data_IF_101693009504
#
_entry.id   IF_101693009504
#
_cell.length_a   1.000
_cell.length_b   1.000
_cell.length_c   1.000
_cell.angle_alpha   90.00
_cell.angle_beta   90.00
_cell.angle_gamma   90.00
#
_symmetry.space_group_name_H-M   'P 1'
#
loop_
_entity.id
_entity.type
_entity.pdbx_description
1 polymer ?
#
# COMPACT_ATOMS: atom_id res chain seq x y z
N UNK A 1 -11.78 7.30 3.38
CA UNK A 1 -10.83 6.38 2.96
C UNK A 1 -10.92 5.01 3.58
N UNK A 2 -10.91 4.20 2.72
CA UNK A 2 -10.61 2.65 3.23
C UNK A 2 -9.52 2.54 4.40
N UNK A 3 -10.02 1.93 5.52
CA UNK A 3 -9.38 1.18 6.41
C UNK A 3 -8.21 0.06 6.23
N UNK A 4 -6.89 -0.61 6.43
CA UNK A 4 -6.12 -1.10 6.13
C UNK A 4 -6.64 -2.26 7.41
N UNK A 5 -7.37 -3.47 6.85
CA UNK A 5 -7.26 -4.74 7.99
C UNK A 5 -6.04 -5.02 8.40
N UNK A 6 -6.25 -5.71 9.32
CA UNK A 6 -5.07 -6.68 9.54
C UNK A 6 -5.62 -8.39 10.37
N UNK A 7 -4.81 -9.23 10.50
CA UNK A 7 -5.18 -10.53 10.58
C UNK A 7 -3.48 -10.80 11.63
N UNK A 8 -3.93 -12.18 12.33
CA UNK A 8 -3.11 -11.99 13.53
C UNK A 8 -1.96 -13.19 12.55
N UNK A 9 -1.10 -12.45 13.03
CA UNK A 9 0.27 -13.30 12.15
C UNK A 9 0.54 -15.04 12.88
N UNK A 10 0.50 -15.70 11.82
CA UNK A 10 0.68 -17.29 11.94
C UNK A 10 1.75 -18.05 12.66
N UNK A 11 3.05 -16.97 12.74
CA UNK A 11 4.18 -17.07 13.18
C UNK A 11 5.07 -15.99 13.91
N UNK A 12 4.40 -15.18 14.83
CA UNK A 12 5.18 -14.68 15.07
C UNK A 12 6.46 -14.59 15.74
N UNK A 13 7.11 -16.01 16.19
CA UNK A 13 8.32 -16.30 16.40
C UNK A 13 9.27 -16.12 15.24
N UNK A 14 8.89 -16.12 14.53
CA UNK A 14 10.01 -16.50 12.84
C UNK A 14 9.73 -14.40 12.64
N UNK A 15 11.24 -14.42 11.77
CA UNK A 15 11.15 -13.64 11.16
C UNK A 15 10.88 -13.64 9.68
N UNK A 16 9.97 -13.33 8.83
CA UNK A 16 9.87 -13.86 7.28
C UNK A 16 9.32 -12.32 6.92
N UNK A 17 9.86 -12.56 5.63
CA UNK A 17 9.40 -11.15 4.74
C UNK A 17 8.50 -11.47 3.38
N UNK A 18 7.25 -10.90 3.76
CA UNK A 18 6.04 -10.68 3.26
C UNK A 18 6.03 -9.66 1.92
N UNK A 19 5.73 -10.29 0.71
CA UNK A 19 5.85 -8.92 -0.52
C UNK A 19 4.80 -9.28 -1.27
N UNK A 20 4.08 -8.01 -1.17
CA UNK A 20 3.08 -7.38 -2.00
C UNK A 20 3.16 -6.80 -3.38
N UNK A 21 3.08 -6.96 -3.92
CA UNK A 21 3.40 -6.48 -5.60
C UNK A 21 1.70 -5.88 -6.64
N UNK A 22 1.89 -4.61 -6.80
CA UNK A 22 0.74 -4.05 -6.88
C UNK A 22 1.05 -3.58 -8.52
N UNK A 23 0.36 -3.86 -9.55
CA UNK A 23 0.93 -3.39 -10.75
C UNK A 23 0.08 -2.58 -11.31
N UNK A 24 -1.26 -2.60 -10.96
CA UNK A 24 -2.42 -1.68 -11.16
C UNK A 24 -2.45 -0.51 -10.37
N UNK A 25 -1.35 -0.34 -9.22
CA UNK A 25 -1.57 1.39 -8.73
C UNK A 25 -2.11 2.55 -9.77
N UNK A 26 -2.71 3.42 -9.41
CA UNK A 26 -2.75 4.36 -10.07
C UNK A 26 -3.36 6.11 -9.18
N UNK A 27 -2.76 7.10 -9.71
CA UNK A 27 -2.73 8.23 -8.95
C UNK A 27 -3.05 9.34 -10.13
N UNK A 28 -3.41 10.36 -9.74
CA UNK A 28 -3.76 11.50 -10.63
C UNK A 28 -2.74 12.45 -10.56
N UNK A 29 -1.93 12.81 -11.70
CA UNK A 29 -0.40 13.61 -11.89
C UNK A 29 -1.33 15.35 -11.21
N UNK A 30 -0.48 15.94 -10.19
CA UNK A 30 -1.75 17.28 -9.43
C UNK A 30 -1.06 18.16 -10.73
N UNK A 31 -0.18 18.50 -11.37
CA UNK A 31 0.03 19.31 -12.18
C UNK A 31 -0.70 19.52 -13.45
N UNK A 32 -1.19 17.84 -14.41
CA UNK A 32 -1.89 18.14 -15.30
C UNK A 32 -3.75 17.02 -15.41
N UNK A 33 -3.63 16.53 -13.89
CA UNK A 33 -4.77 15.66 -13.74
C UNK A 33 -4.73 14.77 -15.01
N UNK A 34 -4.01 14.27 -15.19
CA UNK A 34 -3.70 12.97 -16.06
C UNK A 34 -3.30 11.50 -15.18
N UNK A 35 -3.93 10.50 -15.18
CA UNK A 35 -3.54 9.34 -14.47
C UNK A 35 -2.15 8.88 -15.03
N UNK A 36 -1.72 9.05 -13.60
CA UNK A 36 -0.45 8.28 -13.13
C UNK A 36 -0.26 6.81 -13.06
N UNK A 37 0.46 5.53 -13.89
CA UNK A 37 0.06 4.51 -13.64
C UNK A 37 1.69 3.44 -12.35
N UNK A 38 1.76 3.46 -11.79
CA UNK A 38 2.75 2.38 -10.87
C UNK A 38 2.69 1.07 -10.49
N UNK A 39 3.83 0.18 -10.16
CA UNK A 39 3.99 -0.83 -9.48
C UNK A 39 3.90 -0.47 -8.19
N UNK A 40 3.46 -0.87 -6.89
CA UNK A 40 3.54 -0.62 -5.78
C UNK A 40 4.23 -2.21 -5.58
N UNK A 41 5.27 -2.26 -5.27
CA UNK A 41 5.99 -3.32 -4.11
C UNK A 41 6.08 -3.39 -2.43
N UNK A 42 5.90 -3.89 -2.36
CA UNK A 42 5.72 -3.29 -0.44
C UNK A 42 5.98 -5.27 -0.01
N UNK A 43 7.55 -4.50 0.37
CA UNK A 43 8.15 -5.44 1.26
C UNK A 43 7.94 -5.33 3.17
N UNK A 44 7.65 -6.57 3.72
CA UNK A 44 7.54 -5.66 5.19
C UNK A 44 8.15 -7.39 6.32
N UNK A 45 8.26 -7.39 6.96
CA UNK A 45 8.73 -8.65 8.56
C UNK A 45 7.41 -8.12 8.94
N UNK A 46 6.41 -9.19 9.56
CA UNK A 46 5.30 -9.04 10.40
C UNK A 46 5.89 -9.38 11.70
N UNK A 47 5.43 -8.31 12.40
CA UNK A 47 5.22 -8.45 14.04
C UNK A 47 4.07 -9.69 14.46
N UNK A 48 3.42 -8.80 15.66
CA UNK A 48 1.93 -9.05 15.57
C UNK A 48 0.74 -9.35 14.82
N UNK A 49 0.91 -9.07 13.49
CA UNK A 49 -0.18 -8.63 12.72
C UNK A 49 0.26 -8.60 11.23
N UNK A 50 -1.00 -8.76 10.34
CA UNK A 50 -0.18 -9.06 8.76
C UNK A 50 -1.18 -8.22 8.58
N UNK A 51 -1.05 -7.58 7.35
CA UNK A 51 -2.15 -6.79 6.37
C UNK A 51 -2.64 -7.54 5.42
N UNK A 52 -4.00 -7.58 5.79
CA UNK A 52 -4.67 -8.34 4.61
C UNK A 52 -5.04 -7.69 3.42
N UNK A 53 -4.65 -8.43 2.27
CA UNK A 53 -5.27 -8.63 1.00
C UNK A 53 -6.04 -7.38 0.21
N UNK A 54 -6.78 -7.79 0.65
CA UNK A 54 -7.76 -7.04 0.04
C UNK A 54 -8.21 -6.39 0.19
N UNK A 55 -7.83 -5.76 1.42
CA UNK A 55 -8.05 -4.42 1.91
C UNK A 55 -7.03 -3.10 1.41
N UNK A 56 -5.82 -4.11 1.80
CA UNK A 56 -4.43 -3.77 0.92
C UNK A 56 -4.55 -3.01 -0.58
N UNK A 57 -5.20 -4.03 -1.23
CA UNK A 57 -5.92 -3.73 -2.56
C UNK A 57 -7.00 -2.10 -2.63
N UNK A 58 -8.11 -2.30 -1.67
CA UNK A 58 -8.90 -1.25 -1.70
C UNK A 58 -7.77 -0.03 -1.37
N UNK A 59 -7.11 -0.01 -0.70
CA UNK A 59 -6.10 1.05 -0.02
C UNK A 59 -5.69 1.49 -1.06
N UNK A 60 -4.83 1.41 -2.29
CA UNK A 60 -4.17 1.14 -3.11
C UNK A 60 -5.56 1.92 -3.95
N UNK A 61 -6.84 1.54 -4.48
CA UNK A 61 -7.21 1.84 -5.19
C UNK A 61 -7.87 3.71 -4.72
N UNK A 62 -7.85 3.55 -3.19
CA UNK A 62 -8.08 5.31 -2.95
C UNK A 62 -7.59 6.12 -3.75
N UNK A 63 -6.38 6.04 -4.30
CA UNK A 63 -5.51 6.68 -4.92
C UNK A 63 -5.82 7.10 -5.92
N UNK A 64 -6.63 6.77 -6.71
CA UNK A 64 -6.69 6.18 -8.10
C UNK A 64 -7.15 7.98 -8.64
N UNK A 65 -7.87 8.78 -7.78
CA UNK A 65 -8.55 9.87 -8.53
C UNK A 65 -7.52 11.20 -7.11
N UNK A 66 -6.65 10.72 -6.65
CA UNK A 66 -5.71 11.86 -6.09
C UNK A 66 -4.80 12.54 -6.68
N UNK A 67 -4.75 13.57 -6.39
CA UNK A 67 -3.77 14.72 -7.46
C UNK A 67 -2.51 14.85 -6.14
N UNK A 68 -1.36 13.47 -6.84
CA UNK A 68 -0.45 13.53 -5.42
C UNK A 68 0.59 12.99 -6.44
N UNK A 69 2.20 13.32 -6.01
CA UNK A 69 3.29 13.26 -6.58
C UNK A 69 3.57 11.60 -6.26
N UNK A 70 4.64 11.18 -6.92
CA UNK A 70 5.07 9.71 -6.38
C UNK A 70 5.71 9.86 -5.26
N UNK A 71 6.33 10.46 -5.18
CA UNK A 71 7.13 11.17 -3.99
C UNK A 71 6.34 11.05 -2.28
N UNK A 72 5.25 11.69 -2.71
CA UNK A 72 4.22 11.83 -1.57
C UNK A 72 3.69 10.75 -1.59
N UNK A 73 3.20 9.69 -2.49
CA UNK A 73 2.83 8.25 -2.23
C UNK A 73 3.67 7.57 -1.38
N UNK A 74 5.05 7.40 -1.84
CA UNK A 74 6.12 6.93 -1.12
C UNK A 74 5.69 7.06 0.19
N UNK A 75 5.40 7.91 0.59
CA UNK A 75 5.84 8.69 2.04
C UNK A 75 4.57 8.46 2.91
N UNK A 76 3.40 8.62 2.01
CA UNK A 76 2.11 8.31 2.88
C UNK A 76 2.06 7.15 3.26
N UNK A 77 2.51 5.83 2.04
CA UNK A 77 2.38 4.49 2.08
C UNK A 77 3.60 4.18 3.50
N UNK A 78 4.45 4.51 3.60
CA UNK A 78 5.18 4.35 4.64
C UNK A 78 4.84 4.58 5.60
N UNK A 79 3.68 6.19 6.26
CA UNK A 79 3.50 6.63 7.50
C UNK A 79 2.20 5.31 7.85
N UNK A 80 1.17 5.51 7.00
CA UNK A 80 -0.17 4.79 7.33
C UNK A 80 0.13 3.38 6.87
N UNK A 81 1.20 2.29 6.92
CA UNK A 81 1.82 1.05 6.10
C UNK A 81 2.55 0.49 7.45
N UNK A 82 3.27 1.39 8.37
CA UNK A 82 4.08 0.91 9.35
C UNK A 82 3.21 0.91 10.62
#
# INVERSE_FOLDING_TARGET
MPNIETFPNPAPHRDYVIRHVCPEFTSVCPKTGQPDFATIDLEYIPDGSCVELKSLKLYYYSFRNEGIFYEGVVNRLLDELA
#
